data_IF_537435916170
#
_entry.id   IF_537435916170
#
_cell.length_a   1.000
_cell.length_b   1.000
_cell.length_c   1.000
_cell.angle_alpha   90.00
_cell.angle_beta   90.00
_cell.angle_gamma   90.00
#
_symmetry.space_group_name_H-M   'P 1'
#
loop_
_entity.id
_entity.type
_entity.pdbx_description
1 polymer ?
#
# COMPACT_ATOMS: atom_id res chain seq x y z
N UNK A 1 -29.05 -22.68 -8.80
CA UNK A 1 -27.69 -22.43 -8.85
C UNK A 1 -27.17 -21.38 -8.56
N UNK A 2 -26.52 -20.89 -7.49
CA UNK A 2 -26.49 -19.49 -7.41
C UNK A 2 -25.16 -18.69 -8.23
N UNK A 3 -25.05 -17.91 -8.85
CA UNK A 3 -24.04 -17.58 -10.02
C UNK A 3 -22.80 -17.17 -8.84
N UNK A 4 -21.87 -17.25 -9.57
CA UNK A 4 -20.35 -17.24 -8.95
C UNK A 4 -20.09 -15.45 -8.21
N UNK A 5 -20.54 -14.65 -8.80
CA UNK A 5 -21.00 -13.21 -7.99
C UNK A 5 -21.45 -13.22 -7.70
N UNK A 6 -22.61 -14.29 -6.65
CA UNK A 6 -23.20 -14.15 -5.53
C UNK A 6 -22.39 -14.67 -4.50
N UNK A 7 -21.45 -15.88 -4.37
CA UNK A 7 -20.61 -16.32 -3.83
C UNK A 7 -19.75 -15.54 -3.64
N UNK A 8 -19.29 -14.48 -4.61
CA UNK A 8 -18.47 -13.49 -4.08
C UNK A 8 -18.51 -12.47 -3.27
N UNK A 9 -20.10 -12.07 -3.55
CA UNK A 9 -20.81 -11.07 -3.02
C UNK A 9 -21.28 -11.05 -0.81
N UNK A 10 -21.58 -12.58 -1.22
CA UNK A 10 -21.65 -13.41 0.36
C UNK A 10 -20.39 -12.80 1.01
N UNK A 11 -19.48 -13.88 0.71
CA UNK A 11 -17.80 -14.14 1.47
C UNK A 11 -17.50 -12.55 1.40
N UNK A 12 -17.52 -11.32 1.02
CA UNK A 12 -17.16 -9.88 0.92
C UNK A 12 -18.44 -9.53 1.49
N UNK A 13 -19.47 -9.21 2.14
CA UNK A 13 -20.71 -8.80 3.07
C UNK A 13 -19.82 -9.60 4.50
N UNK A 14 -19.77 -10.64 4.21
CA UNK A 14 -18.85 -11.42 5.51
C UNK A 14 -17.79 -10.41 6.23
N UNK A 15 -17.41 -9.85 5.65
CA UNK A 15 -16.06 -8.68 6.26
C UNK A 15 -16.08 -8.10 6.33
N UNK A 16 -17.26 -7.22 6.24
CA UNK A 16 -18.13 -5.80 6.73
C UNK A 16 -18.68 -6.04 8.41
N UNK A 17 -18.91 -7.31 9.06
CA UNK A 17 -19.64 -7.27 9.48
C UNK A 17 -18.50 -7.71 10.98
N UNK A 18 -17.68 -7.33 11.14
CA UNK A 18 -16.50 -7.29 11.95
C UNK A 18 -16.45 -6.13 12.47
N UNK A 19 -16.52 -5.96 13.95
CA UNK A 19 -16.47 -4.49 14.68
C UNK A 19 -15.02 -4.10 14.71
N UNK A 20 -14.59 -3.29 13.79
CA UNK A 20 -13.18 -2.25 13.65
C UNK A 20 -13.81 -0.94 15.48
N UNK A 21 -12.67 -0.74 15.82
CA UNK A 21 -12.98 0.75 16.01
C UNK A 21 -12.95 1.68 15.10
N UNK A 22 -13.94 2.64 15.49
CA UNK A 22 -14.59 3.68 14.80
C UNK A 22 -14.00 4.10 14.01
N UNK A 23 -12.11 4.32 14.20
CA UNK A 23 -11.12 5.50 13.51
C UNK A 23 -10.67 5.07 11.81
N UNK A 24 -11.42 3.68 11.84
CA UNK A 24 -10.57 3.12 10.18
C UNK A 24 -11.84 2.56 9.24
N UNK A 25 -12.71 3.28 8.88
CA UNK A 25 -13.64 2.56 8.07
C UNK A 25 -13.06 2.96 6.66
N UNK A 26 -12.87 2.32 5.97
CA UNK A 26 -12.12 2.27 4.56
C UNK A 26 -13.84 2.57 3.83
N UNK A 27 -14.05 2.59 2.74
CA UNK A 27 -15.10 2.90 1.60
C UNK A 27 -14.67 1.57 0.68
N UNK A 28 -15.34 0.90 0.10
CA UNK A 28 -15.10 0.08 -0.77
C UNK A 28 -15.19 0.78 -2.08
N UNK A 29 -14.44 0.38 -3.30
CA UNK A 29 -14.57 1.35 -4.40
C UNK A 29 -15.62 0.34 -5.13
N UNK A 30 -16.72 0.40 -5.92
CA UNK A 30 -17.61 0.01 -6.91
C UNK A 30 -16.96 -0.74 -7.84
N UNK A 31 -16.45 -2.05 -8.14
CA UNK A 31 -16.30 -2.80 -9.50
C UNK A 31 -16.60 -1.89 -10.86
N UNK A 32 -15.52 -1.17 -11.40
CA UNK A 32 -15.81 -0.87 -12.69
C UNK A 32 -16.06 -2.25 -13.62
N UNK A 33 -17.18 -2.18 -14.19
CA UNK A 33 -17.42 -3.13 -15.57
C UNK A 33 -16.82 -2.78 -16.78
N UNK A 34 -15.66 -3.27 -16.71
CA UNK A 34 -14.94 -3.52 -18.22
C UNK A 34 -15.79 -3.92 -19.29
N UNK A 35 -16.07 -3.65 -20.45
CA UNK A 35 -16.56 -3.74 -21.48
C UNK A 35 -15.40 -4.54 -22.14
N UNK A 36 -15.71 -5.35 -22.68
CA UNK A 36 -14.57 -6.04 -24.13
C UNK A 36 -15.08 -4.97 -25.19
N UNK A 37 -14.09 -4.16 -25.49
CA UNK A 37 -14.18 -4.15 -27.19
C UNK A 37 -12.86 -4.21 -27.79
N UNK A 38 -12.57 -5.22 -28.71
CA UNK A 38 -11.35 -5.33 -29.39
C UNK A 38 -11.09 -4.42 -30.49
N UNK A 39 -10.20 -3.29 -30.46
CA UNK A 39 -10.20 -2.88 -31.85
C UNK A 39 -8.67 -2.31 -32.55
N UNK A 40 -7.97 -3.54 -33.13
CA UNK A 40 -6.95 -3.38 -33.85
C UNK A 40 -6.72 -1.38 -34.73
N UNK A 41 -4.99 -1.38 -34.35
CA UNK A 41 -3.88 -0.94 -35.08
C UNK A 41 -4.74 0.30 -35.73
N UNK A 42 -3.44 1.48 -35.11
CA UNK A 42 -2.29 2.71 -36.00
C UNK A 42 -2.09 3.21 -34.89
N UNK A 43 -0.39 3.33 -34.07
CA UNK A 43 0.22 4.28 -33.74
C UNK A 43 0.65 5.05 -34.13
N UNK A 44 -0.51 6.41 -34.71
CA UNK A 44 -0.17 7.07 -34.85
C UNK A 44 0.05 8.22 -33.74
N UNK A 45 1.16 9.16 -33.45
CA UNK A 45 1.89 10.18 -32.37
C UNK A 45 0.99 10.69 -31.47
N UNK A 46 0.45 10.35 -30.41
CA UNK A 46 -0.13 10.75 -29.45
C UNK A 46 -0.10 12.02 -29.07
N UNK A 47 -1.23 12.64 -29.00
CA UNK A 47 -0.94 14.10 -28.82
C UNK A 47 -0.65 15.07 -27.02
N UNK A 48 0.11 15.36 -26.68
CA UNK A 48 0.90 15.39 -25.37
C UNK A 48 -0.01 15.72 -24.47
N UNK A 49 -1.69 15.63 -24.47
CA UNK A 49 -2.53 15.88 -23.40
C UNK A 49 -2.72 14.69 -23.06
N UNK A 50 -2.81 13.42 -23.89
CA UNK A 50 -2.89 11.84 -23.19
C UNK A 50 -1.59 11.41 -22.60
N UNK A 51 -0.81 12.05 -22.27
CA UNK A 51 0.59 11.51 -21.70
C UNK A 51 0.49 11.81 -20.56
N UNK A 52 -0.13 13.42 -20.28
CA UNK A 52 -0.42 14.02 -18.92
C UNK A 52 -1.67 12.61 -18.22
N UNK A 53 -2.63 12.81 -18.82
CA UNK A 53 -3.90 12.13 -17.96
C UNK A 53 -3.24 10.26 -17.86
N UNK A 54 -2.22 9.54 -18.95
CA UNK A 54 -2.03 8.54 -18.54
C UNK A 54 -0.34 8.84 -17.53
N UNK A 55 -0.25 9.74 -17.28
CA UNK A 55 0.86 9.65 -16.17
C UNK A 55 0.49 9.62 -15.01
N UNK A 56 -0.88 10.64 -14.70
CA UNK A 56 -1.53 10.51 -13.92
C UNK A 56 -2.27 9.68 -13.32
N UNK A 57 -3.02 9.14 -14.28
CA UNK A 57 -3.82 7.25 -13.98
C UNK A 57 -2.43 6.09 -13.16
N UNK A 58 -1.41 6.27 -13.98
CA UNK A 58 0.01 5.69 -13.38
C UNK A 58 -0.29 5.67 -11.76
N UNK A 59 0.47 7.36 -11.90
CA UNK A 59 0.48 7.80 -10.60
C UNK A 59 -0.63 7.47 -9.14
N UNK A 60 -1.30 7.08 -9.87
CA UNK A 60 -2.59 7.54 -9.16
C UNK A 60 -2.92 5.67 -8.37
N UNK A 61 -2.71 4.77 -9.52
CA UNK A 61 -2.96 3.55 -9.19
C UNK A 61 -1.95 2.65 -8.46
N UNK A 62 -0.88 3.25 -7.71
CA UNK A 62 0.19 3.00 -7.13
C UNK A 62 -0.41 2.25 -6.16
N UNK A 63 0.08 1.39 -5.23
CA UNK A 63 -0.13 0.42 -3.93
C UNK A 63 0.14 1.61 -2.73
N UNK A 64 1.04 2.21 -2.93
CA UNK A 64 1.55 3.19 -1.81
C UNK A 64 1.85 5.04 -2.35
N UNK A 65 1.60 5.86 -1.33
CA UNK A 65 1.85 7.07 -1.40
C UNK A 65 2.76 7.40 -2.26
N UNK A 66 2.99 8.30 -3.05
CA UNK A 66 3.55 9.01 -4.27
C UNK A 66 3.98 10.35 -3.89
N UNK A 67 4.94 10.85 -3.79
CA UNK A 67 5.36 12.42 -3.63
C UNK A 67 6.39 12.60 -4.53
N UNK A 68 6.34 14.02 -4.98
CA UNK A 68 7.63 14.24 -5.92
C UNK A 68 7.75 15.56 -5.26
N UNK A 69 9.29 15.79 -5.06
CA UNK A 69 9.19 17.27 -4.46
C UNK A 69 10.80 17.65 -5.03
N UNK A 70 10.83 18.98 -5.01
CA UNK A 70 12.04 20.12 -5.00
C UNK A 70 13.09 19.30 -3.84
N UNK A 71 13.89 19.62 -4.16
CA UNK A 71 15.57 19.70 -3.36
C UNK A 71 15.20 20.59 -2.10
N UNK A 72 14.41 21.62 -2.57
CA UNK A 72 13.95 22.75 -0.96
C UNK A 72 12.55 22.58 -0.37
N UNK A 73 11.95 21.13 -0.79
CA UNK A 73 11.20 20.78 -0.04
C UNK A 73 9.22 20.96 -0.74
N UNK A 74 9.59 21.81 -1.82
CA UNK A 74 8.24 22.17 -2.33
C UNK A 74 7.56 20.89 -3.00
N UNK A 75 6.60 20.66 -2.86
CA UNK A 75 5.35 19.99 -3.51
C UNK A 75 5.93 20.08 -5.25
N UNK A 76 5.39 19.36 -6.28
CA UNK A 76 5.32 19.14 -7.34
C UNK A 76 4.50 18.08 -7.67
N UNK A 77 3.96 16.97 -7.17
CA UNK A 77 3.21 16.25 -7.31
C UNK A 77 2.63 15.13 -6.13
N UNK A 78 1.67 14.99 -5.71
CA UNK A 78 1.21 13.53 -4.57
C UNK A 78 0.41 13.19 -5.03
N UNK A 79 -0.23 11.90 -5.20
CA UNK A 79 -1.34 11.04 -5.52
C UNK A 79 -2.08 10.66 -4.34
N UNK A 80 -3.43 10.15 -4.49
CA UNK A 80 -4.20 10.49 -3.12
C UNK A 80 -3.61 9.37 -2.35
N UNK A 81 -2.77 8.61 -2.42
CA UNK A 81 -2.66 7.79 -1.17
C UNK A 81 -1.55 8.79 -0.31
N UNK A 82 -0.49 9.24 -0.86
CA UNK A 82 0.51 9.75 -0.97
C UNK A 82 -0.31 11.52 0.21
N UNK A 83 -1.26 12.17 -0.53
CA UNK A 83 -2.06 13.02 0.49
C UNK A 83 -2.55 12.19 1.99
N UNK A 84 -3.23 11.16 1.88
CA UNK A 84 -3.88 10.84 2.50
C UNK A 84 -2.56 10.12 3.75
N UNK A 85 -1.27 9.72 3.66
CA UNK A 85 -0.48 9.37 4.43
C UNK A 85 -0.05 10.71 5.05
N UNK A 86 0.50 11.76 4.18
CA UNK A 86 0.60 13.21 4.68
C UNK A 86 -0.51 13.68 5.47
N UNK A 87 -1.96 13.19 5.76
CA UNK A 87 -2.30 14.21 6.42
C UNK A 87 -2.41 13.26 7.75
N UNK A 88 -2.15 11.83 8.10
CA UNK A 88 -1.98 10.59 9.12
C UNK A 88 -1.02 11.43 9.83
N UNK A 89 0.04 11.80 9.20
CA UNK A 89 1.78 12.44 9.67
C UNK A 89 1.50 13.76 10.31
N UNK A 90 0.75 14.48 9.59
CA UNK A 90 0.85 16.05 10.26
C UNK A 90 -0.61 15.89 11.40
N UNK A 91 0.17 16.15 12.58
CA UNK A 91 -0.83 16.69 13.84
C UNK A 91 -1.25 17.71 14.08
N UNK A 92 -0.52 18.80 13.26
CA UNK A 92 -1.09 20.01 13.21
C UNK A 92 -2.38 20.39 11.79
N UNK A 93 -2.90 19.85 11.53
CA UNK A 93 -4.35 20.32 10.57
C UNK A 93 -3.64 21.74 9.87
N UNK A 94 -3.29 22.16 10.10
CA UNK A 94 -2.50 23.63 9.47
C UNK A 94 -1.68 23.77 8.85
N UNK A 95 -0.65 22.93 8.52
CA UNK A 95 0.35 22.51 7.76
C UNK A 95 -0.05 21.57 6.90
N UNK A 96 -1.26 21.61 6.00
CA UNK A 96 -1.49 20.72 4.97
C UNK A 96 -0.59 21.12 3.56
N UNK A 97 -0.22 21.99 4.11
CA UNK A 97 0.40 22.41 2.55
C UNK A 97 2.10 22.55 2.60
N UNK A 98 2.83 21.68 3.73
CA UNK A 98 3.81 21.29 3.80
C UNK A 98 4.00 20.01 4.45
N UNK A 99 5.22 18.92 4.05
CA UNK A 99 5.75 17.68 4.28
C UNK A 99 5.87 17.44 5.36
N UNK A 100 5.26 16.41 6.32
CA UNK A 100 5.74 16.09 7.66
C UNK A 100 7.21 15.55 7.54
N UNK A 101 7.82 16.37 8.80
CA UNK A 101 8.81 16.63 9.35
C UNK A 101 9.40 15.37 9.65
N UNK A 102 8.87 13.97 9.63
CA UNK A 102 9.49 12.91 9.58
C UNK A 102 10.03 12.11 8.29
N UNK A 103 8.93 12.81 7.45
CA UNK A 103 9.34 12.40 5.88
C UNK A 103 10.38 13.49 5.75
N UNK A 104 10.62 14.93 5.67
CA UNK A 104 11.39 15.18 5.47
C UNK A 104 12.98 15.17 6.02
N UNK A 105 13.10 14.83 6.92
CA UNK A 105 14.29 14.26 7.66
C UNK A 105 14.83 13.38 6.54
N UNK A 106 14.17 12.94 6.27
CA UNK A 106 14.55 11.57 5.35
C UNK A 106 14.87 12.09 3.63
N UNK A 107 14.36 12.94 3.39
CA UNK A 107 14.86 13.45 1.98
C UNK A 107 16.15 14.13 2.87
N UNK A 108 16.22 15.26 3.64
CA UNK A 108 17.38 16.01 3.99
C UNK A 108 18.42 15.17 4.29
N UNK A 109 18.52 14.12 4.93
CA UNK A 109 19.47 12.63 5.06
C UNK A 109 20.27 12.40 3.35
N UNK A 110 19.41 12.94 2.20
CA UNK A 110 19.63 12.03 0.90
C UNK A 110 20.00 12.92 0.21
N UNK A 111 19.63 14.77 0.23
CA UNK A 111 20.19 15.92 -0.05
C UNK A 111 21.58 16.00 0.27
N UNK A 112 22.15 15.27 1.74
CA UNK A 112 23.26 15.78 2.20
C UNK A 112 24.23 15.24 2.22
N UNK A 113 23.88 13.85 2.08
CA UNK A 113 24.45 12.46 1.27
C UNK A 113 24.96 12.56 -0.19
N UNK A 114 24.31 13.69 -1.19
CA UNK A 114 24.44 14.15 -2.64
C UNK A 114 26.36 14.01 -2.71
N UNK A 115 26.83 14.69 -2.08
CA UNK A 115 28.12 15.42 -1.93
C UNK A 115 29.17 14.05 -1.87
N UNK A 116 28.51 13.09 -0.95
CA UNK A 116 29.72 11.87 -0.97
C UNK A 116 29.44 10.61 -1.76
N UNK A 117 28.47 10.84 -2.60
CA UNK A 117 27.74 9.78 -2.93
C UNK A 117 27.37 9.51 -4.80
N UNK A 118 27.99 10.63 -5.12
CA UNK A 118 27.96 11.77 -6.77
C UNK A 118 28.14 9.89 -7.80
N UNK A 119 26.91 9.82 -8.04
CA UNK A 119 26.79 8.73 -9.23
C UNK A 119 26.00 7.64 -8.54
N UNK A 120 25.71 6.95 -7.44
CA UNK A 120 25.17 5.87 -6.99
C UNK A 120 23.69 5.98 -7.33
N UNK A 121 22.85 5.06 -7.61
CA UNK A 121 21.44 4.89 -7.51
C UNK A 121 21.63 4.87 -5.46
N UNK A 122 21.32 6.15 -5.03
CA UNK A 122 21.15 5.92 -3.16
C UNK A 122 19.48 5.82 -3.09
N UNK A 123 19.51 4.56 -2.62
CA UNK A 123 17.57 4.75 -1.59
C UNK A 123 18.15 4.85 -0.40
N UNK A 124 17.71 6.26 0.38
CA UNK A 124 16.88 6.25 2.18
C UNK A 124 16.27 5.82 2.43
N UNK A 125 15.91 4.46 3.69
CA UNK A 125 14.68 4.55 4.24
C UNK A 125 14.93 4.83 5.80
N UNK A 126 13.49 5.10 6.04
CA UNK A 126 12.97 4.78 7.52
C UNK A 126 11.90 4.39 7.55
N UNK A 127 11.58 3.85 9.16
CA UNK A 127 10.17 3.46 9.14
C UNK A 127 9.97 4.85 10.28
N UNK A 128 8.59 5.53 9.82
CA UNK A 128 7.88 5.84 10.92
C UNK A 128 6.71 5.65 12.15
N UNK A 129 6.73 5.50 13.15
CA UNK A 129 5.96 4.60 14.09
C UNK A 129 4.97 5.91 14.31
N UNK A 130 3.60 5.59 14.22
CA UNK A 130 2.42 6.03 15.06
C UNK A 130 1.93 5.63 16.28
N UNK A 131 1.62 6.36 16.81
CA UNK A 131 1.08 5.93 18.56
C UNK A 131 0.04 5.08 18.33
N UNK A 132 -0.66 4.99 17.52
CA UNK A 132 -1.89 3.84 16.89
C UNK A 132 -1.47 2.64 16.59
N UNK A 133 0.43 2.17 16.34
CA UNK A 133 0.59 0.86 16.20
C UNK A 133 1.18 0.92 14.35
N UNK A 134 0.28 1.95 13.93
CA UNK A 134 0.50 2.12 12.43
C UNK A 134 2.18 2.05 12.22
N UNK A 135 2.85 1.77 11.25
CA UNK A 135 4.40 1.64 10.80
C UNK A 135 3.95 2.49 9.52
N UNK A 136 4.51 3.57 8.51
CA UNK A 136 5.08 4.01 7.57
C UNK A 136 6.72 3.99 7.19
N UNK A 137 6.76 2.92 6.11
CA UNK A 137 7.95 2.64 5.70
C UNK A 137 7.97 3.90 4.56
N UNK A 138 9.08 5.58 4.48
CA UNK A 138 9.22 5.86 3.52
C UNK A 138 10.64 5.79 3.17
N UNK A 139 10.46 5.65 1.58
CA UNK A 139 11.33 5.78 0.69
C UNK A 139 12.20 6.91 0.01
N UNK A 140 12.97 7.37 -0.06
CA UNK A 140 13.25 8.56 -0.52
C UNK A 140 14.16 7.78 -1.44
N UNK A 141 14.50 8.89 -3.25
CA UNK A 141 15.57 8.30 -4.28
C UNK A 141 15.64 9.54 -5.02
N UNK A 142 16.47 9.79 -6.04
CA UNK A 142 16.48 10.85 -6.58
C UNK A 142 15.88 10.29 -7.59
N UNK A 143 15.21 11.43 -8.46
CA UNK A 143 14.43 11.18 -9.66
C UNK A 143 14.95 12.35 -10.68
N UNK A 144 15.64 11.61 -11.95
CA UNK A 144 15.98 12.77 -12.52
C UNK A 144 15.05 12.72 -14.05
N UNK A 145 15.00 13.63 -14.29
CA UNK A 145 13.92 13.97 -15.31
C UNK A 145 14.84 14.63 -16.88
N UNK A 146 14.44 13.98 -17.65
CA UNK A 146 15.33 14.85 -18.90
C UNK A 146 14.60 16.59 -19.38
N UNK A 147 15.78 16.90 -19.20
CA UNK A 147 15.11 18.29 -19.55
C UNK A 147 15.60 19.53 -18.32
N UNK A 148 15.90 19.09 -16.97
CA UNK A 148 15.95 19.76 -15.43
C UNK A 148 16.85 19.79 -15.62
N UNK A 149 17.54 20.69 -15.15
CA UNK A 149 19.14 21.33 -14.13
C UNK A 149 19.04 20.79 -12.51
N UNK A 150 18.11 20.56 -11.98
CA UNK A 150 17.86 20.20 -10.96
C UNK A 150 16.88 18.80 -10.77
N UNK A 151 17.48 17.60 -9.68
CA UNK A 151 16.62 16.07 -9.81
C UNK A 151 16.02 16.83 -8.64
N UNK A 152 14.66 15.68 -8.91
CA UNK A 152 13.78 16.15 -7.63
C UNK A 152 13.75 14.65 -7.14
N UNK A 153 13.31 15.06 -5.68
CA UNK A 153 13.18 13.59 -4.82
C UNK A 153 11.98 12.69 -5.06
N UNK A 154 12.01 11.62 -5.38
CA UNK A 154 10.72 10.52 -5.10
C UNK A 154 10.80 9.85 -4.22
N UNK A 155 9.58 10.43 -3.16
CA UNK A 155 8.70 9.84 -1.73
C UNK A 155 8.16 8.60 -2.31
N UNK A 156 8.12 7.46 -1.93
CA UNK A 156 7.14 6.28 -2.03
C UNK A 156 7.05 6.07 0.20
N UNK A 157 5.45 6.16 0.27
CA UNK A 157 5.38 6.28 1.82
C UNK A 157 4.05 4.81 1.61
N UNK A 158 4.98 3.60 2.07
CA UNK A 158 4.13 2.25 2.17
C UNK A 158 3.63 2.20 3.84
N UNK A 159 2.48 2.33 3.97
CA UNK A 159 1.52 1.32 5.03
C UNK A 159 2.02 -0.09 5.34
N UNK A 160 3.13 -0.65 6.17
CA UNK A 160 2.89 -1.41 6.59
C UNK A 160 1.83 -2.88 6.59
N UNK A 161 0.68 -2.01 7.71
CA UNK A 161 -0.09 -2.91 7.68
C UNK A 161 -1.20 -2.85 6.33
N UNK A 162 -1.31 -1.97 5.13
CA UNK A 162 -2.17 -1.98 4.58
C UNK A 162 -1.26 -3.01 3.63
N UNK A 163 -0.34 -3.11 3.15
CA UNK A 163 0.98 -4.10 2.21
C UNK A 163 0.08 -6.03 3.23
N UNK A 164 0.23 -5.88 4.02
CA UNK A 164 -0.05 -7.22 4.79
C UNK A 164 -1.69 -7.94 4.44
N UNK A 165 -2.20 -6.57 4.86
CA UNK A 165 -3.45 -6.76 4.32
C UNK A 165 -3.74 -7.42 2.65
N UNK A 166 -3.58 -6.34 2.08
CA UNK A 166 -3.48 -7.33 0.70
C UNK A 166 -3.01 -7.99 0.02
N UNK A 167 -1.78 -8.21 0.70
CA UNK A 167 -1.21 -9.77 0.59
C UNK A 167 -1.91 -10.86 1.63
N UNK A 168 -2.32 -10.54 2.21
CA UNK A 168 -3.65 -11.92 3.34
C UNK A 168 -4.90 -12.28 2.50
N UNK A 169 -4.96 -10.52 1.96
CA UNK A 169 -6.49 -11.30 0.96
C UNK A 169 -6.59 -11.86 -0.27
N UNK A 170 -5.46 -11.37 -0.82
CA UNK A 170 -4.75 -12.05 -2.28
C UNK A 170 -4.57 -13.84 -1.98
N UNK A 171 -3.92 -14.21 -0.80
CA UNK A 171 -3.55 -15.52 -0.31
C UNK A 171 -4.77 -15.98 0.44
N UNK A 172 -5.85 -15.46 0.91
CA UNK A 172 -7.00 -16.21 1.28
C UNK A 172 -7.95 -16.67 0.45
N UNK A 173 -7.84 -15.29 -1.00
CA UNK A 173 -8.53 -15.91 -2.20
C UNK A 173 -7.91 -17.08 -2.55
N UNK A 174 -7.10 -16.89 -2.64
CA UNK A 174 -5.88 -18.17 -4.00
C UNK A 174 -5.97 -18.96 -3.04
N UNK A 175 -5.59 -19.52 -1.56
CA UNK A 175 -5.62 -20.88 -0.69
C UNK A 175 -6.97 -20.96 -0.53
N UNK A 176 -7.90 -20.49 -0.93
CA UNK A 176 -9.46 -20.82 -0.19
C UNK A 176 -9.03 -21.19 1.18
N UNK A 177 -8.96 -20.07 1.84
CA UNK A 177 -8.65 -20.21 3.20
C UNK A 177 -10.55 -18.93 3.90
N UNK A 178 -10.65 -20.12 5.18
CA UNK A 178 -11.84 -19.49 5.37
C UNK A 178 -11.65 -18.08 6.31
N UNK A 179 -12.74 -17.57 6.91
CA UNK A 179 -12.72 -16.24 7.35
C UNK A 179 -11.47 -16.54 8.63
N UNK A 180 -11.93 -17.30 9.68
CA UNK A 180 -11.18 -17.55 10.69
C UNK A 180 -8.94 -17.39 10.55
N UNK A 181 -9.31 -18.38 9.16
CA UNK A 181 -8.16 -18.55 8.64
C UNK A 181 -7.03 -17.24 8.00
N UNK A 182 -7.69 -16.50 7.48
CA UNK A 182 -7.37 -15.12 6.91
C UNK A 182 -7.22 -14.20 8.18
N UNK A 183 -8.05 -13.82 8.96
CA UNK A 183 -8.07 -13.58 10.23
C UNK A 183 -6.36 -13.48 10.94
N UNK A 184 -6.41 -14.91 11.17
CA UNK A 184 -4.89 -15.29 11.55
C UNK A 184 -4.12 -15.22 10.61
N UNK A 185 -4.41 -15.07 9.26
CA UNK A 185 -3.19 -15.33 8.60
C UNK A 185 -2.48 -13.73 8.26
N UNK A 186 -3.91 -12.52 8.29
CA UNK A 186 -3.49 -11.29 8.32
C UNK A 186 -2.32 -10.90 9.44
N UNK A 187 -2.26 -11.43 10.72
CA UNK A 187 -2.04 -10.78 11.52
C UNK A 187 -0.47 -11.97 11.81
N UNK A 188 -0.73 -12.89 11.45
CA UNK A 188 1.09 -13.82 10.95
C UNK A 188 1.64 -12.65 10.12
N UNK A 189 0.92 -12.50 8.90
CA UNK A 189 1.77 -11.73 7.96
C UNK A 189 2.39 -10.53 8.66
N UNK A 190 1.73 -9.76 9.34
CA UNK A 190 1.90 -8.43 10.27
C UNK A 190 3.19 -8.85 11.07
N UNK A 191 3.72 -10.10 11.43
CA UNK A 191 4.31 -10.42 12.03
C UNK A 191 4.57 -11.08 13.64
N UNK A 192 3.30 -10.72 14.11
CA UNK A 192 2.46 -10.99 15.39
C UNK A 192 2.92 -12.42 15.73
N UNK A 193 3.42 -12.58 16.96
CA UNK A 193 3.35 -13.65 17.96
C UNK A 193 2.50 -14.20 18.09
N UNK A 194 2.53 -16.24 18.22
CA UNK A 194 1.32 -16.70 18.38
C UNK A 194 0.31 -16.21 19.84
N UNK A 195 0.98 -15.62 20.55
CA UNK A 195 0.77 -15.30 21.85
C UNK A 195 -0.22 -13.76 21.48
N UNK A 196 0.18 -12.52 20.60
CA UNK A 196 -0.26 -11.59 20.28
C UNK A 196 -1.85 -12.24 19.66
N UNK A 197 -1.79 -12.98 18.57
CA UNK A 197 -2.49 -13.34 17.54
C UNK A 197 -3.28 -13.88 19.05
N UNK A 198 -3.69 -14.82 19.71
CA UNK A 198 -4.24 -15.75 20.22
C UNK A 198 -5.13 -14.30 21.04
N UNK A 199 -4.20 -13.89 21.99
CA UNK A 199 -4.84 -12.80 22.62
C UNK A 199 -6.03 -11.66 21.68
N UNK A 200 -5.36 -11.33 20.42
CA UNK A 200 -6.30 -10.42 19.53
C UNK A 200 -7.61 -11.04 18.74
N UNK A 201 -7.56 -12.44 18.59
CA UNK A 201 -8.72 -12.85 17.94
C UNK A 201 -9.51 -13.37 19.48
N UNK A 202 -9.40 -13.28 20.51
CA UNK A 202 -10.00 -14.46 21.71
C UNK A 202 -9.64 -15.53 21.58
N UNK A 203 -9.10 -16.17 20.99
CA UNK A 203 -8.79 -17.71 20.56
C UNK A 203 -7.39 -18.27 21.97
N UNK A 204 -7.23 -19.44 21.70
CA UNK A 204 -5.81 -20.01 22.10
C UNK A 204 -4.85 -20.28 21.37
N UNK A 205 -4.00 -20.40 21.97
CA UNK A 205 -2.68 -20.27 20.74
C UNK A 205 -2.99 -21.91 19.98
N UNK A 206 -2.91 -22.76 20.90
CA UNK A 206 -3.16 -24.03 20.04
C UNK A 206 -4.37 -24.39 18.67
N UNK A 207 -5.18 -23.03 18.81
CA UNK A 207 -6.11 -22.63 17.92
C UNK A 207 -5.39 -21.71 16.52
N UNK A 208 -4.32 -21.27 17.45
CA UNK A 208 -3.72 -20.61 16.59
C UNK A 208 -2.80 -21.08 15.52
N UNK A 209 -2.21 -22.05 16.42
CA UNK A 209 -1.09 -23.26 15.86
C UNK A 209 -2.04 -23.96 14.40
N UNK A 210 -3.11 -24.54 15.04
CA UNK A 210 -3.81 -25.29 14.07
C UNK A 210 -4.72 -24.65 12.90
N UNK A 211 -4.91 -23.06 13.00
CA UNK A 211 -4.96 -22.68 11.36
C UNK A 211 -4.06 -22.26 10.61
N UNK A 212 -2.80 -22.31 11.42
CA UNK A 212 -1.28 -22.33 10.56
C UNK A 212 -1.45 -23.37 10.10
N UNK A 213 -1.25 -24.50 10.52
CA UNK A 213 -1.06 -25.38 9.61
C UNK A 213 -1.84 -26.06 8.97
N UNK A 214 -3.05 -25.96 8.84
CA UNK A 214 -4.23 -25.67 8.03
C UNK A 214 -3.90 -24.83 6.35
N UNK A 215 -3.77 -23.70 6.73
CA UNK A 215 -3.26 -22.79 5.99
C UNK A 215 -2.44 -23.27 4.97
N UNK A 216 -1.11 -23.53 5.62
CA UNK A 216 0.04 -23.93 5.05
C UNK A 216 -0.52 -25.27 3.95
N UNK A 217 -0.83 -26.39 4.80
CA UNK A 217 -0.91 -27.51 4.03
C UNK A 217 -2.31 -26.75 2.79
N UNK A 218 -2.66 -25.84 2.59
CA UNK A 218 -4.15 -25.40 1.40
C UNK A 218 -2.70 -24.92 0.39
N UNK A 219 -1.65 -23.79 1.35
CA UNK A 219 -0.17 -23.75 -0.22
C UNK A 219 0.29 -24.65 -0.02
N UNK A 220 0.50 -25.50 0.23
CA UNK A 220 1.17 -26.94 -0.44
C UNK A 220 0.57 -27.79 -1.61
N UNK A 221 -0.97 -27.76 -1.55
CA UNK A 221 -1.49 -28.68 -2.28
C UNK A 221 -1.82 -27.74 -3.47
N UNK A 222 -2.07 -26.03 -3.76
CA UNK A 222 -1.78 -25.21 -4.81
C UNK A 222 -0.61 -25.19 -5.48
N UNK A 223 0.44 -25.74 -5.23
CA UNK A 223 1.67 -25.50 -5.58
C UNK A 223 2.37 -27.01 -6.53
N UNK A 224 1.66 -27.73 -5.89
CA UNK A 224 1.57 -29.45 -6.17
C UNK A 224 0.71 -29.69 -7.36
N UNK A 225 0.08 -28.39 -7.79
CA UNK A 225 -1.50 -28.45 -8.66
C UNK A 225 -0.98 -27.86 -9.76
#
# INVERSE_FOLDING_TARGET
MYSLESQINYQVKGFDRVAWPKANRVVWPKANQLSHSENKSKIASLPSNNSQFLLQAILEGFVDGVLILTSQGKWVHANERGLSICRQLCQDKSQMSSIPESIWRVCEGLIDSRDWFSGQKMILESEIKMDNSVTFRVRVRWLFLDNQAEPYLLVTLENRHHSYYNAAITDAKKYGLTNREAEVWLLKKAKMSYKEIAARLYITTNTVKKHLKNIYAKQQALVSS
#
